data_IF_152766723792
#
_entry.id   IF_152766723792
#
_cell.length_a   1.000
_cell.length_b   1.000
_cell.length_c   1.000
_cell.angle_alpha   90.00
_cell.angle_beta   90.00
_cell.angle_gamma   90.00
#
_symmetry.space_group_name_H-M   'P 1'
#
loop_
_entity.id
_entity.type
_entity.pdbx_description
1 polymer ?
#
# COMPACT_ATOMS: atom_id res chain seq x y z
N UNK A 1 26.05 34.82 -4.29
CA UNK A 1 25.25 34.77 -3.12
C UNK A 1 24.82 33.49 -3.15
N UNK A 2 24.26 32.29 -2.06
CA UNK A 2 23.50 31.36 -2.53
C UNK A 2 22.14 31.67 -2.22
N UNK A 3 21.24 30.85 -3.23
CA UNK A 3 20.19 31.31 -3.40
C UNK A 3 19.37 30.44 -2.10
N UNK A 4 18.83 31.55 -1.29
CA UNK A 4 17.78 30.58 -0.49
C UNK A 4 16.91 29.56 -0.29
N UNK A 5 16.43 29.32 -1.61
CA UNK A 5 15.67 28.22 -1.63
C UNK A 5 16.41 26.70 -1.94
N UNK A 6 17.56 26.94 -2.29
CA UNK A 6 18.58 25.93 -2.74
C UNK A 6 19.13 25.18 -1.32
N UNK A 7 19.03 26.12 -0.30
CA UNK A 7 19.37 25.27 1.47
C UNK A 7 18.42 24.65 2.17
N UNK A 8 17.11 25.15 1.99
CA UNK A 8 15.88 24.72 2.91
C UNK A 8 15.90 23.33 2.64
N UNK A 9 16.88 22.29 2.35
CA UNK A 9 16.82 21.24 2.66
C UNK A 9 17.71 20.60 3.49
N UNK A 10 18.68 21.77 3.99
CA UNK A 10 19.92 21.59 5.13
C UNK A 10 19.19 22.22 6.35
N UNK A 11 17.83 22.63 6.12
CA UNK A 11 17.45 22.81 7.93
C UNK A 11 16.89 21.62 8.68
N UNK A 12 16.65 21.04 7.66
CA UNK A 12 15.67 19.72 7.68
C UNK A 12 16.95 18.49 8.65
N UNK A 13 18.10 18.37 8.77
CA UNK A 13 18.83 17.79 9.08
C UNK A 13 19.62 18.29 10.77
N UNK A 14 19.57 19.58 11.01
CA UNK A 14 19.62 19.75 12.54
C UNK A 14 18.79 19.90 13.54
N UNK A 15 17.42 19.91 13.06
CA UNK A 15 16.71 19.63 13.74
C UNK A 15 15.97 18.28 14.64
N UNK A 16 16.86 17.58 13.85
CA UNK A 16 16.11 15.73 14.11
C UNK A 16 16.99 15.31 15.44
N UNK A 17 16.91 15.79 16.43
CA UNK A 17 17.11 15.53 18.03
C UNK A 17 15.49 15.31 18.41
N UNK A 18 14.82 16.63 18.32
CA UNK A 18 13.89 16.31 19.20
C UNK A 18 12.11 16.43 18.77
N UNK A 19 12.14 16.80 17.38
CA UNK A 19 11.18 17.14 16.56
C UNK A 19 10.11 15.65 16.71
N UNK A 20 9.03 15.89 17.27
CA UNK A 20 7.88 15.17 17.01
C UNK A 20 8.09 13.95 15.92
N UNK A 21 8.14 12.90 15.55
CA UNK A 21 8.09 12.23 14.64
C UNK A 21 7.01 12.54 13.58
N UNK A 22 7.47 12.63 12.17
CA UNK A 22 6.57 13.53 11.41
C UNK A 22 4.98 13.66 10.93
N UNK A 23 4.66 12.48 12.25
CA UNK A 23 3.27 12.30 12.57
C UNK A 23 2.94 12.67 13.75
N UNK A 24 2.30 13.53 14.24
CA UNK A 24 1.53 14.12 15.63
C UNK A 24 -0.11 13.28 16.39
N UNK A 25 0.28 12.89 14.66
CA UNK A 25 -1.90 12.67 15.21
C UNK A 25 -1.39 10.83 14.63
N UNK A 26 -0.81 9.95 15.94
CA UNK A 26 -0.44 8.87 16.38
C UNK A 26 -1.67 7.32 15.75
N UNK A 27 -2.96 8.14 16.57
CA UNK A 27 -3.89 7.10 16.12
C UNK A 27 -4.39 6.92 14.95
N UNK A 28 -4.22 7.73 14.18
CA UNK A 28 -4.80 7.93 13.02
C UNK A 28 -4.01 6.97 11.35
N UNK A 29 -4.47 6.09 10.97
CA UNK A 29 -3.81 5.27 10.08
C UNK A 29 -3.74 6.13 8.84
N UNK A 30 -2.05 5.79 8.57
CA UNK A 30 -1.26 6.73 7.77
C UNK A 30 -0.59 5.28 6.92
N UNK A 31 -0.18 5.85 5.20
CA UNK A 31 0.77 5.25 4.88
C UNK A 31 1.93 5.86 4.78
N UNK A 32 2.86 5.17 5.01
CA UNK A 32 3.92 5.32 5.21
C UNK A 32 5.07 5.57 3.42
N UNK A 33 3.94 5.53 2.68
CA UNK A 33 4.56 5.43 1.29
C UNK A 33 3.53 6.26 0.36
N UNK A 34 3.94 6.61 -0.74
CA UNK A 34 2.58 7.19 -1.75
C UNK A 34 2.43 5.67 -2.29
N UNK A 35 1.71 5.72 -3.06
CA UNK A 35 1.04 5.09 -4.57
C UNK A 35 1.68 4.80 -5.35
N UNK A 36 2.72 3.85 -6.07
CA UNK A 36 3.12 4.17 -7.08
C UNK A 36 2.53 4.41 -8.67
N UNK A 37 3.77 4.84 -9.50
CA UNK A 37 3.07 5.52 -10.56
C UNK A 37 2.06 4.05 -11.71
N UNK A 38 2.47 2.81 -11.76
CA UNK A 38 1.73 1.87 -11.98
C UNK A 38 0.54 1.66 -11.24
N UNK A 39 0.25 1.87 -10.10
CA UNK A 39 -1.05 1.31 -9.56
C UNK A 39 -2.09 2.86 -9.74
N UNK A 40 -1.54 4.01 -10.02
CA UNK A 40 -1.87 5.28 -10.23
C UNK A 40 -2.52 5.38 -11.77
N UNK A 41 -2.07 4.70 -12.69
CA UNK A 41 -2.00 4.55 -14.08
C UNK A 41 -3.35 3.29 -14.25
N UNK A 42 -3.32 1.89 -13.63
CA UNK A 42 -4.17 1.02 -13.47
C UNK A 42 -5.86 1.62 -12.92
N UNK A 43 -5.22 2.34 -11.85
CA UNK A 43 -6.68 2.63 -11.57
C UNK A 43 -7.64 4.17 -12.40
N UNK A 44 -6.46 4.45 -12.94
CA UNK A 44 -6.83 5.70 -14.10
C UNK A 44 -7.58 4.89 -15.25
N UNK A 45 -6.92 3.56 -15.82
CA UNK A 45 -7.49 2.94 -17.01
C UNK A 45 -9.18 2.31 -16.57
N UNK A 46 -9.18 2.26 -15.27
CA UNK A 46 -10.02 1.55 -14.66
C UNK A 46 -11.63 3.02 -14.67
N UNK A 47 -11.37 3.80 -14.17
CA UNK A 47 -11.79 5.00 -14.12
C UNK A 47 -12.11 5.92 -15.50
N UNK A 48 -11.40 5.45 -16.41
CA UNK A 48 -12.09 5.81 -18.04
C UNK A 48 -12.41 5.38 -18.58
N UNK A 49 -12.53 3.45 -18.40
CA UNK A 49 -13.40 2.38 -18.74
C UNK A 49 -14.88 2.59 -17.75
N UNK A 50 -14.91 2.82 -16.89
CA UNK A 50 -16.25 3.51 -15.97
C UNK A 50 -16.93 4.70 -16.51
N UNK A 51 -16.00 5.95 -17.12
CA UNK A 51 -16.77 6.85 -17.13
C UNK A 51 -17.57 6.67 -18.62
N UNK A 52 -16.69 5.99 -19.64
CA UNK A 52 -16.62 4.79 -21.40
C UNK A 52 -18.71 4.19 -20.86
N UNK A 53 -18.52 3.40 -20.18
CA UNK A 53 -20.21 2.72 -19.66
C UNK A 53 -20.96 3.51 -19.25
N UNK A 54 -21.07 4.56 -18.14
CA UNK A 54 -21.73 5.47 -17.66
C UNK A 54 -22.55 6.40 -19.06
N UNK A 55 -21.39 6.39 -20.16
CA UNK A 55 -21.85 7.38 -21.30
C UNK A 55 -22.73 6.26 -22.08
N UNK A 56 -22.47 5.33 -21.86
CA UNK A 56 -23.28 4.03 -23.14
C UNK A 56 -24.59 3.95 -22.02
N UNK A 57 -24.82 3.76 -21.01
CA UNK A 57 -26.01 3.97 -20.00
C UNK A 57 -26.65 4.66 -20.96
N UNK A 58 -26.15 6.56 -20.54
CA UNK A 58 -26.79 7.16 -21.05
C UNK A 58 -27.38 7.09 -22.70
N UNK A 59 -26.89 6.70 -23.40
CA UNK A 59 -26.89 6.43 -25.04
C UNK A 59 -28.53 5.26 -24.48
N UNK A 60 -28.23 4.55 -24.17
CA UNK A 60 -28.93 3.35 -24.07
C UNK A 60 -30.20 3.79 -23.54
N UNK A 61 -30.58 4.58 -22.64
CA UNK A 61 -31.55 4.89 -22.00
C UNK A 61 -32.20 5.86 -23.04
N UNK A 62 -31.50 6.82 -23.94
CA UNK A 62 -32.33 7.35 -24.76
C UNK A 62 -32.77 6.68 -25.96
N UNK A 63 -32.36 5.20 -25.95
CA UNK A 63 -32.69 4.20 -27.15
C UNK A 63 -33.51 3.52 -26.28
N UNK A 64 -33.95 3.96 -25.42
CA UNK A 64 -35.30 2.56 -24.88
C UNK A 64 -34.91 1.92 -23.96
N UNK A 65 -33.86 0.98 -24.07
CA UNK A 65 -32.98 0.38 -23.11
C UNK A 65 -32.75 -0.34 -21.89
N UNK A 66 -33.67 -0.12 -21.19
CA UNK A 66 -33.83 0.12 -19.77
C UNK A 66 -32.64 -0.91 -18.97
N UNK A 67 -32.98 -2.41 -19.78
CA UNK A 67 -31.87 -3.50 -18.98
C UNK A 67 -31.21 -3.14 -19.58
N UNK A 68 -30.11 -2.86 -20.76
CA UNK A 68 -28.84 -2.55 -21.17
C UNK A 68 -28.06 -1.26 -20.49
N UNK A 69 -28.84 -0.11 -20.10
CA UNK A 69 -28.57 0.58 -19.38
C UNK A 69 -28.39 0.29 -17.73
N UNK A 70 -29.01 -0.40 -17.20
CA UNK A 70 -28.77 -1.14 -16.01
C UNK A 70 -27.57 -1.93 -16.03
N UNK A 71 -27.45 -2.60 -16.76
CA UNK A 71 -26.30 -3.98 -17.38
C UNK A 71 -25.25 -2.84 -17.43
N UNK A 72 -24.83 -1.61 -18.17
CA UNK A 72 -23.87 -1.16 -18.39
C UNK A 72 -23.47 -0.10 -16.95
N UNK A 73 -24.72 0.14 -16.64
CA UNK A 73 -24.08 1.67 -14.79
C UNK A 73 -23.73 0.03 -13.92
N UNK A 74 -24.35 -1.10 -13.56
CA UNK A 74 -23.89 -1.76 -12.73
C UNK A 74 -22.12 -2.40 -13.21
N UNK A 75 -21.76 -2.43 -13.67
CA UNK A 75 -20.48 -2.63 -14.80
C UNK A 75 -19.78 -1.25 -14.52
N UNK A 76 -19.72 -0.30 -14.48
CA UNK A 76 -19.38 1.10 -14.10
C UNK A 76 -19.15 1.19 -13.32
N UNK A 77 -20.39 0.78 -12.20
CA UNK A 77 -19.57 0.64 -10.56
C UNK A 77 -18.92 -0.39 -10.04
N UNK A 78 -19.29 -1.23 -11.09
CA UNK A 78 -17.98 -2.07 -10.40
C UNK A 78 -16.35 -1.53 -10.84
N UNK A 79 -16.04 -1.27 -11.42
CA UNK A 79 -15.09 -0.59 -12.38
C UNK A 79 -14.74 0.66 -11.44
N UNK A 80 -15.56 1.22 -11.00
CA UNK A 80 -15.36 2.54 -10.23
C UNK A 80 -14.76 2.28 -8.39
N UNK A 81 -15.48 1.28 -7.99
CA UNK A 81 -15.30 0.29 -6.65
C UNK A 81 -13.91 -0.26 -6.20
N UNK A 82 -13.42 -0.69 -7.56
CA UNK A 82 -12.19 -1.82 -8.12
C UNK A 82 -11.18 -0.59 -8.05
N UNK A 83 -11.49 0.25 -8.82
CA UNK A 83 -10.59 1.42 -8.73
C UNK A 83 -10.17 2.15 -7.48
N UNK A 84 -10.95 2.39 -6.76
CA UNK A 84 -11.26 3.09 -4.99
C UNK A 84 -10.20 1.81 -4.36
N UNK A 85 -10.67 1.02 -4.82
CA UNK A 85 -10.40 -0.36 -3.78
C UNK A 85 -8.59 -0.68 -3.95
N UNK A 86 -8.24 -0.27 -5.29
CA UNK A 86 -7.03 -0.43 -5.86
C UNK A 86 -5.90 0.93 -5.42
N UNK A 87 -6.81 2.14 -5.25
CA UNK A 87 -5.86 2.76 -4.51
C UNK A 87 -5.21 2.64 -3.29
N UNK A 88 -6.73 2.32 -2.53
CA UNK A 88 -6.40 1.87 -0.85
C UNK A 88 -5.56 0.87 -0.64
N UNK A 89 -5.24 -0.60 -1.64
CA UNK A 89 -4.15 -1.04 -1.31
C UNK A 89 -2.81 -1.11 -0.90
N UNK A 90 -2.07 -1.14 0.33
CA UNK A 90 -1.14 -1.06 0.39
C UNK A 90 -1.17 -1.37 1.84
N UNK A 91 0.17 -1.31 3.11
CA UNK A 91 0.74 -0.69 4.16
C UNK A 91 0.07 0.22 4.68
N UNK A 92 -0.62 0.40 6.17
CA UNK A 92 -0.82 1.22 6.64
C UNK A 92 -0.58 0.98 8.52
N UNK A 93 0.35 2.23 8.63
CA UNK A 93 0.73 2.06 10.01
C UNK A 93 -0.07 3.44 11.04
N UNK A 94 -0.32 2.64 12.76
CA UNK A 94 -0.65 3.48 13.70
C UNK A 94 -0.56 3.36 15.01
N UNK A 95 -0.79 3.77 15.89
CA UNK A 95 -0.21 3.34 17.22
C UNK A 95 -0.71 2.44 17.49
N UNK A 96 -2.30 1.96 17.27
CA UNK A 96 -3.15 0.39 17.52
C UNK A 96 -2.16 -0.44 16.58
N UNK A 97 -1.24 -0.50 15.75
CA UNK A 97 -0.77 -1.26 15.00
C UNK A 97 -0.29 -1.21 13.61
N UNK A 98 -0.29 -2.47 12.84
CA UNK A 98 -0.19 -2.41 11.37
C UNK A 98 -1.50 -3.35 10.86
N UNK A 99 -1.60 -2.75 9.56
CA UNK A 99 -2.58 -3.26 8.47
C UNK A 99 -2.43 -3.53 7.43
N UNK A 100 -2.58 -3.83 6.69
CA UNK A 100 -2.08 -5.07 5.49
C UNK A 100 -3.93 -4.84 4.71
N UNK A 101 -3.64 -3.82 3.41
CA UNK A 101 -5.30 -4.05 3.14
C UNK A 101 -5.04 -4.64 1.88
N UNK A 102 -5.06 -5.39 1.19
CA UNK A 102 -5.22 -6.77 0.23
C UNK A 102 -6.57 -5.86 -0.71
N UNK A 103 -6.64 -6.39 -1.56
CA UNK A 103 -7.49 -6.35 -3.22
C UNK A 103 -8.81 -6.45 -2.07
N UNK A 104 -8.93 -8.01 -1.88
CA UNK A 104 -10.11 -8.45 -1.28
C UNK A 104 -10.40 -8.64 0.23
N UNK A 105 -9.40 -8.03 0.84
CA UNK A 105 -9.68 -8.39 2.38
C UNK A 105 -8.34 -7.48 3.40
N UNK A 106 -8.47 -7.24 4.59
CA UNK A 106 -7.61 -6.25 5.10
C UNK A 106 -7.26 -7.02 6.04
N UNK A 107 -6.26 -6.96 6.68
CA UNK A 107 -5.30 -8.15 7.79
C UNK A 107 -5.06 -6.84 8.66
N UNK A 108 -5.18 -7.07 10.01
CA UNK A 108 -4.71 -6.16 10.75
C UNK A 108 -3.47 -6.70 12.37
N UNK A 109 -2.44 -6.40 11.93
CA UNK A 109 -1.62 -6.91 13.23
C UNK A 109 -1.35 -5.55 14.24
N UNK A 110 -1.71 -5.88 15.64
CA UNK A 110 -1.32 -5.45 16.33
C UNK A 110 0.08 -5.17 16.61
N UNK A 111 0.84 -4.06 17.59
CA UNK A 111 1.99 -4.26 17.66
C UNK A 111 2.67 -5.01 18.66
N UNK A 112 1.66 -5.59 19.73
CA UNK A 112 2.30 -6.95 20.42
C UNK A 112 2.23 -8.44 20.10
N UNK A 113 1.59 -7.86 19.00
CA UNK A 113 1.63 -9.61 18.01
C UNK A 113 2.64 -9.66 16.96
N UNK A 114 3.82 -8.69 16.79
CA UNK A 114 4.75 -8.38 16.47
C UNK A 114 6.27 -8.47 17.03
N UNK A 115 7.08 -9.81 16.64
CA UNK A 115 8.28 -9.82 17.03
C UNK A 115 9.48 -8.98 16.61
N UNK A 116 9.12 -8.77 15.31
CA UNK A 116 10.31 -7.96 14.42
C UNK A 116 9.51 -7.69 13.23
N UNK A 117 10.20 -6.81 12.88
CA UNK A 117 9.73 -6.45 11.00
C UNK A 117 11.50 -6.16 10.75
N UNK A 118 11.82 -7.21 9.52
CA UNK A 118 13.01 -7.47 8.82
C UNK A 118 13.21 -7.27 7.08
N UNK A 119 14.13 -6.82 6.70
CA UNK A 119 14.16 -6.93 5.52
C UNK A 119 14.68 -7.59 5.00
N UNK A 120 13.86 -8.39 3.99
CA UNK A 120 15.30 -9.89 3.37
C UNK A 120 15.03 -9.72 2.24
N UNK A 121 16.24 -10.88 1.40
CA UNK A 121 16.30 -10.86 0.12
C UNK A 121 15.91 -12.06 -0.19
N UNK A 122 14.63 -12.18 -1.33
CA UNK A 122 14.08 -13.55 -1.55
C UNK A 122 13.15 -13.51 -2.42
N UNK A 123 13.20 -14.79 -3.30
CA UNK A 123 12.52 -14.65 -4.44
C UNK A 123 11.00 -13.97 -4.50
N UNK A 124 10.22 -12.64 -5.17
CA UNK A 124 9.26 -12.01 -4.86
C UNK A 124 8.51 -12.24 -6.34
N UNK A 125 7.64 -12.30 -6.02
CA UNK A 125 6.25 -11.87 -7.56
C UNK A 125 6.24 -10.18 -7.89
N UNK A 126 6.55 -10.57 -9.07
CA UNK A 126 6.82 -9.38 -9.62
C UNK A 126 5.40 -9.21 -10.13
N UNK A 127 5.04 -7.43 -9.84
CA UNK A 127 3.59 -6.92 -9.67
C UNK A 127 2.36 -8.07 -9.24
N UNK A 128 2.50 -9.29 -8.45
CA UNK A 128 1.33 -10.09 -8.24
C UNK A 128 1.50 -11.12 -9.20
N UNK A 129 2.42 -11.25 -10.39
CA UNK A 129 1.76 -11.92 -11.42
C UNK A 129 2.41 -13.56 -10.68
N UNK A 130 2.31 -14.75 -12.00
CA UNK A 130 3.30 -15.70 -11.17
C UNK A 130 3.95 -16.03 -11.26
N UNK A 131 4.94 -15.16 -11.93
CA UNK A 131 6.78 -15.08 -11.97
C UNK A 131 7.23 -14.25 -11.09
N UNK A 132 8.34 -15.04 -10.92
CA UNK A 132 9.26 -14.72 -9.49
C UNK A 132 10.10 -13.91 -10.26
N UNK A 133 10.96 -12.94 -9.43
CA UNK A 133 12.41 -12.67 -9.77
C UNK A 133 13.29 -12.34 -8.31
N UNK A 134 14.38 -12.04 -8.16
CA UNK A 134 14.87 -11.88 -7.15
C UNK A 134 14.54 -10.56 -6.65
N UNK A 135 14.17 -9.91 -5.48
CA UNK A 135 13.54 -8.89 -4.69
C UNK A 135 14.12 -8.94 -3.52
N UNK A 136 13.85 -7.67 -3.06
CA UNK A 136 13.90 -7.45 -1.58
C UNK A 136 11.90 -7.67 -1.11
N UNK A 137 12.20 -8.26 0.23
CA UNK A 137 10.94 -7.70 0.94
C UNK A 137 10.86 -8.01 2.33
N UNK A 138 9.96 -6.91 2.74
CA UNK A 138 9.67 -6.58 4.14
C UNK A 138 8.97 -7.02 4.87
N UNK A 139 9.46 -8.45 5.38
CA UNK A 139 8.73 -9.38 6.47
C UNK A 139 8.55 -9.22 7.73
N UNK A 140 7.24 -9.43 8.19
CA UNK A 140 6.76 -9.74 9.89
C UNK A 140 7.33 -10.77 10.52
N UNK A 141 8.07 -10.58 11.38
CA UNK A 141 7.87 -12.06 12.39
C UNK A 141 7.01 -11.95 13.47
N UNK A 142 5.66 -12.78 13.57
CA UNK A 142 5.04 -12.46 14.62
C UNK A 142 5.79 -13.25 16.05
N UNK A 143 5.44 -12.58 16.87
CA UNK A 143 5.48 -12.73 18.47
C UNK A 143 4.93 -14.45 19.03
N UNK A 144 5.85 -15.14 19.60
CA UNK A 144 5.76 -16.18 19.60
C UNK A 144 4.12 -17.37 19.98
N UNK A 145 3.44 -16.05 20.55
CA UNK A 145 2.19 -16.48 20.90
C UNK A 145 0.97 -17.10 19.98
N UNK A 146 1.59 -16.71 18.55
CA UNK A 146 1.20 -17.07 17.57
C UNK A 146 1.49 -18.31 16.52
N UNK A 147 2.16 -18.81 17.51
CA UNK A 147 2.97 -20.23 16.63
C UNK A 147 1.99 -21.04 16.68
N UNK A 148 1.61 -21.64 15.43
CA UNK A 148 0.48 -22.55 15.52
C UNK A 148 0.69 -23.83 16.55
N UNK A 149 0.16 -24.59 16.92
CA UNK A 149 -0.19 -25.69 17.23
C UNK A 149 0.53 -27.19 17.09
N UNK A 150 1.60 -26.52 15.76
CA UNK A 150 2.84 -27.95 15.56
C UNK A 150 4.46 -27.07 15.75
N UNK A 151 4.50 -25.77 16.04
CA UNK A 151 6.04 -25.36 16.01
C UNK A 151 6.45 -24.95 15.19
N UNK A 152 5.84 -25.38 13.73
CA UNK A 152 6.26 -24.59 12.88
C UNK A 152 6.23 -23.15 12.50
N UNK A 153 7.04 -22.75 12.05
CA UNK A 153 6.75 -21.07 12.16
C UNK A 153 6.11 -20.78 10.94
N UNK A 154 5.01 -20.02 11.14
CA UNK A 154 4.22 -19.80 9.54
C UNK A 154 4.58 -19.47 8.30
N UNK A 155 5.28 -19.34 7.86
CA UNK A 155 5.87 -18.95 6.40
C UNK A 155 5.09 -17.64 6.27
N UNK A 156 5.61 -16.34 6.95
CA UNK A 156 4.97 -14.95 7.05
C UNK A 156 4.92 -14.36 5.25
N UNK A 157 3.97 -13.97 5.04
CA UNK A 157 3.48 -13.27 3.69
C UNK A 157 4.31 -11.97 3.88
N UNK A 158 4.71 -11.75 2.89
CA UNK A 158 5.62 -10.24 2.64
C UNK A 158 4.98 -9.43 2.84
N UNK A 159 5.34 -8.50 3.31
CA UNK A 159 4.32 -7.22 4.08
C UNK A 159 4.06 -6.26 2.57
N UNK A 160 5.48 -6.16 2.42
CA UNK A 160 5.43 -5.44 0.99
C UNK A 160 7.11 -5.74 0.17
N UNK A 161 6.80 -5.76 -1.09
CA UNK A 161 8.35 -6.24 -2.07
C UNK A 161 8.29 -4.97 -3.09
N UNK A 162 9.74 -5.08 -3.35
CA UNK A 162 9.92 -4.24 -4.01
C UNK A 162 9.56 -4.35 -5.72
N UNK A 163 9.38 -5.32 -6.11
CA UNK A 163 8.59 -5.76 -7.07
C UNK A 163 7.58 -5.71 -7.62
N UNK A 164 6.46 -4.75 -6.38
CA UNK A 164 4.96 -4.68 -6.89
C UNK A 164 4.63 -3.20 -7.56
N UNK A 165 3.59 -3.16 -7.53
CA UNK A 165 3.09 -1.82 -8.30
C UNK A 165 3.47 -0.45 -7.89
N UNK A 166 3.87 -0.49 -6.55
CA UNK A 166 4.08 1.01 -5.41
C UNK A 166 5.77 1.46 -6.06
N UNK A 167 6.89 -0.12 -6.00
CA UNK A 167 7.80 0.67 -5.88
C UNK A 167 8.50 -0.13 -6.93
N UNK A 168 7.97 -0.64 -8.46
CA UNK A 168 8.61 -1.00 -9.25
C UNK A 168 9.52 0.26 -9.64
N UNK A 169 10.58 -0.36 -10.25
CA UNK A 169 11.99 0.59 -10.40
C UNK A 169 12.34 1.99 -9.49
N UNK A 170 11.95 1.87 -8.28
CA UNK A 170 11.84 2.89 -7.72
C UNK A 170 12.87 1.93 -5.84
N UNK A 171 13.66 1.68 -6.16
CA UNK A 171 14.37 0.93 -4.83
C UNK A 171 14.15 1.86 -3.59
N UNK A 172 14.72 3.73 -3.60
CA UNK A 172 14.56 4.16 -2.71
C UNK A 172 12.89 4.18 -2.41
N UNK A 173 12.31 4.80 -2.94
CA UNK A 173 11.13 4.48 -2.17
C UNK A 173 10.81 3.18 -1.61
N UNK A 174 11.19 1.89 -1.80
CA UNK A 174 10.63 0.67 -0.51
C UNK A 174 12.07 0.63 0.35
N UNK A 175 12.95 1.29 0.31
CA UNK A 175 13.86 1.32 1.15
C UNK A 175 13.52 2.55 2.56
N UNK A 176 13.68 3.89 2.23
CA UNK A 176 11.96 4.39 3.12
C UNK A 176 10.72 4.13 3.58
N UNK A 177 10.41 3.59 2.58
CA UNK A 177 8.76 2.78 3.51
C UNK A 177 9.18 1.57 4.31
N UNK A 178 10.36 0.78 4.15
CA UNK A 178 10.67 -0.35 5.08
C UNK A 178 11.18 0.28 6.05
N UNK A 179 12.17 1.31 6.34
CA UNK A 179 12.80 2.09 7.31
C UNK A 179 11.61 2.83 8.37
N UNK A 180 10.45 3.37 7.19
CA UNK A 180 9.35 3.87 8.17
C UNK A 180 8.82 2.67 9.19
N UNK A 181 8.55 1.65 8.83
CA UNK A 181 7.98 0.37 9.16
C UNK A 181 8.58 0.15 10.41
N UNK A 182 9.98 -0.30 10.19
CA UNK A 182 10.87 -0.91 11.03
C UNK A 182 10.75 0.49 12.19
N UNK A 183 11.07 2.01 12.07
CA UNK A 183 10.97 2.85 12.85
C UNK A 183 9.35 2.62 14.17
N UNK A 184 8.57 2.89 13.35
CA UNK A 184 7.37 2.51 14.21
C UNK A 184 7.47 1.21 14.63
N UNK A 185 7.57 -0.12 14.70
CA UNK A 185 8.07 -1.10 14.92
C UNK A 185 8.86 -1.13 16.60
N UNK A 186 9.79 -0.28 16.09
CA UNK A 186 10.73 -0.07 16.91
C UNK A 186 10.33 0.90 18.46
N UNK A 187 9.82 1.90 18.21
CA UNK A 187 8.93 2.49 18.65
C UNK A 187 7.68 2.20 19.62
N UNK A 188 6.93 1.36 19.61
CA UNK A 188 5.51 0.96 19.59
C UNK A 188 5.41 -0.70 19.65
N UNK A 189 6.60 -1.12 20.46
CA UNK A 189 6.79 -2.95 20.64
C UNK A 189 7.25 -2.80 21.92
#
# INVERSE_FOLDING_TARGET
>A
MPLPFLTADRDFGDVAGDAPLPYADRDRWRRPYRPGPWRVLMAAVELLLASYLLFATVIMLLAGSVTGALTCAGVAVGFILAALRLLRVGVWVSAHGLRQVHLLHTVTLAWDAIAAVRTVQQPVKWLGLPRTVQGQALLVVPAARRRGRGGAAVPLRPLLTDNNADFLSRPEAFDRAADTVEAWATELR
#
